data_IF_258781471009
#
_entry.id   IF_258781471009
#
_cell.length_a   1.000
_cell.length_b   1.000
_cell.length_c   1.000
_cell.angle_alpha   90.00
_cell.angle_beta   90.00
_cell.angle_gamma   90.00
#
_symmetry.space_group_name_H-M   'P 1'
#
loop_
_entity.id
_entity.type
_entity.pdbx_description
1 polymer ?
#
# COMPACT_ATOMS: atom_id res chain seq x y z
N UNK A 1 -15.92 -41.53 -20.70
CA UNK A 1 -15.36 -40.52 -21.08
C UNK A 1 -15.76 -39.21 -21.33
N UNK A 2 -15.83 -37.88 -20.10
CA UNK A 2 -16.43 -37.08 -20.14
C UNK A 2 -15.48 -36.04 -19.09
N UNK A 3 -14.66 -35.94 -19.64
CA UNK A 3 -13.50 -35.27 -18.78
C UNK A 3 -13.23 -33.94 -19.55
N UNK A 4 -13.21 -34.43 -20.95
CA UNK A 4 -12.53 -32.92 -22.06
C UNK A 4 -13.62 -32.20 -22.01
N UNK A 5 -14.83 -32.15 -21.43
CA UNK A 5 -15.88 -30.36 -21.65
C UNK A 5 -15.62 -29.94 -20.35
N UNK A 6 -14.89 -30.39 -19.38
CA UNK A 6 -15.03 -29.85 -17.46
C UNK A 6 -14.03 -28.40 -18.30
N UNK A 7 -12.58 -29.51 -18.37
CA UNK A 7 -11.16 -28.89 -18.52
C UNK A 7 -11.39 -27.53 -19.60
N UNK A 8 -12.32 -28.03 -20.41
CA UNK A 8 -12.49 -26.90 -22.02
C UNK A 8 -13.19 -25.83 -21.14
N UNK A 9 -14.25 -26.69 -20.31
CA UNK A 9 -14.97 -24.95 -19.61
C UNK A 9 -13.86 -24.11 -18.77
N UNK A 10 -13.32 -25.07 -17.79
CA UNK A 10 -11.93 -24.35 -16.76
C UNK A 10 -11.33 -23.59 -17.57
N UNK A 11 -10.51 -23.55 -18.69
CA UNK A 11 -9.78 -22.87 -19.47
C UNK A 11 -10.30 -21.44 -20.27
N UNK A 12 -11.85 -21.89 -20.84
CA UNK A 12 -12.25 -20.55 -21.47
C UNK A 12 -12.38 -19.78 -20.03
N UNK A 13 -12.95 -20.11 -18.99
CA UNK A 13 -13.19 -19.22 -17.46
C UNK A 13 -11.89 -18.73 -17.14
N UNK A 14 -10.50 -19.20 -17.45
CA UNK A 14 -9.71 -18.43 -17.05
C UNK A 14 -9.13 -17.54 -17.80
N UNK A 15 -9.29 -17.67 -19.57
CA UNK A 15 -9.09 -16.84 -20.22
C UNK A 15 -9.94 -15.59 -20.38
N UNK A 16 -11.48 -15.67 -19.75
CA UNK A 16 -11.74 -14.37 -19.65
C UNK A 16 -11.62 -13.51 -18.06
N UNK A 17 -11.23 -13.84 -17.35
CA UNK A 17 -10.51 -13.22 -16.48
C UNK A 17 -9.57 -12.58 -16.15
N UNK A 18 -8.52 -13.73 -17.42
CA UNK A 18 -7.24 -12.91 -18.08
C UNK A 18 -8.16 -11.90 -18.26
N UNK A 19 -8.87 -11.41 -19.10
CA UNK A 19 -8.99 -10.60 -20.50
C UNK A 19 -9.89 -9.33 -19.81
N UNK A 20 -10.71 -9.40 -18.61
CA UNK A 20 -11.22 -9.16 -17.75
C UNK A 20 -9.89 -7.97 -17.02
N UNK A 21 -9.02 -8.55 -16.55
CA UNK A 21 -8.20 -7.96 -15.95
C UNK A 21 -6.76 -6.80 -16.26
N UNK A 22 -6.57 -7.14 -17.94
CA UNK A 22 -5.83 -6.80 -19.14
C UNK A 22 -6.82 -5.11 -19.71
N UNK A 23 -8.18 -5.39 -19.14
CA UNK A 23 -8.61 -4.01 -19.49
C UNK A 23 -8.06 -3.32 -18.63
N UNK A 24 -7.46 -1.76 -19.13
CA UNK A 24 -6.65 -0.73 -18.57
C UNK A 24 -8.12 -0.11 -17.79
N UNK A 25 -8.17 -0.50 -16.21
CA UNK A 25 -8.72 0.55 -15.29
C UNK A 25 -8.92 2.25 -15.88
N UNK A 26 -9.87 3.08 -15.85
CA UNK A 26 -9.47 4.16 -16.14
C UNK A 26 -9.19 4.87 -14.72
N UNK A 27 -7.94 5.56 -15.25
CA UNK A 27 -7.67 6.32 -14.21
C UNK A 27 -8.43 7.26 -13.17
N UNK A 28 -8.24 7.41 -11.77
CA UNK A 28 -9.29 8.55 -11.36
C UNK A 28 -8.32 9.95 -11.31
N UNK A 29 -8.24 10.23 -12.33
CA UNK A 29 -8.14 12.12 -12.33
C UNK A 29 -8.90 12.53 -12.98
N UNK A 30 -10.25 12.72 -12.51
CA UNK A 30 -11.09 13.72 -13.43
C UNK A 30 -12.12 14.10 -11.74
N UNK A 31 -11.65 14.37 -10.92
CA UNK A 31 -12.87 15.30 -9.63
C UNK A 31 -11.89 16.40 -9.33
N UNK A 32 -11.74 17.15 -9.81
CA UNK A 32 -11.36 18.50 -9.42
C UNK A 32 -11.76 19.62 -10.34
N UNK A 33 -12.52 20.01 -10.77
CA UNK A 33 -13.73 20.92 -10.81
C UNK A 33 -14.66 21.29 -10.13
N UNK A 34 -14.84 22.34 -9.15
CA UNK A 34 -16.01 23.21 -9.20
C UNK A 34 -15.48 23.91 -7.58
N UNK A 35 -14.60 25.12 -7.96
CA UNK A 35 -14.53 26.03 -7.31
C UNK A 35 -16.26 26.75 -7.41
N UNK A 36 -16.64 27.66 -6.69
CA UNK A 36 -17.08 28.94 -6.63
C UNK A 36 -16.45 29.33 -5.36
N UNK A 37 -16.08 31.05 -5.79
CA UNK A 37 -15.70 32.41 -5.04
C UNK A 37 -16.74 32.36 -3.80
N UNK A 38 -16.10 33.11 -3.11
CA UNK A 38 -16.70 33.92 -1.99
C UNK A 38 -16.63 33.60 -0.48
N UNK A 39 -16.44 34.06 0.58
CA UNK A 39 -16.26 35.33 1.12
C UNK A 39 -15.52 35.59 2.38
N UNK A 40 -15.39 37.06 2.68
CA UNK A 40 -14.26 38.03 3.81
C UNK A 40 -14.20 37.05 5.32
N UNK A 41 -12.90 36.98 5.37
CA UNK A 41 -13.21 37.26 7.22
C UNK A 41 -11.46 38.15 7.77
N UNK A 42 -11.38 39.13 7.12
CA UNK A 42 -10.37 40.12 8.08
C UNK A 42 -9.06 39.99 8.79
N UNK A 43 -8.20 40.45 7.82
CA UNK A 43 -6.91 41.07 9.00
C UNK A 43 -6.82 41.50 10.20
N UNK A 44 -6.07 40.52 10.76
CA UNK A 44 -4.91 41.37 11.72
C UNK A 44 -4.41 39.99 12.22
N UNK A 45 -3.35 40.39 12.01
CA UNK A 45 -1.66 38.95 12.53
C UNK A 45 -0.66 39.54 11.60
N UNK A 46 -0.77 40.17 10.83
CA UNK A 46 0.39 40.80 9.66
C UNK A 46 1.56 41.55 10.32
N UNK A 47 1.79 41.52 11.78
CA UNK A 47 2.97 42.59 12.20
C UNK A 47 3.63 41.77 13.22
N UNK A 48 3.83 40.99 13.60
CA UNK A 48 4.79 40.06 14.06
C UNK A 48 5.88 39.17 13.57
N UNK A 49 6.98 38.93 12.81
CA UNK A 49 8.09 38.54 13.06
C UNK A 49 9.16 38.63 11.37
N UNK A 50 9.27 39.89 11.14
CA UNK A 50 10.28 40.68 10.27
C UNK A 50 11.27 40.67 10.74
N UNK A 51 12.30 39.33 11.25
CA UNK A 51 13.74 39.44 11.40
C UNK A 51 14.06 38.58 10.43
N UNK A 52 14.85 38.61 9.72
CA UNK A 52 15.92 38.33 8.17
C UNK A 52 17.11 37.74 8.93
N UNK A 53 18.16 37.18 8.02
CA UNK A 53 18.42 35.68 7.41
C UNK A 53 19.84 35.29 7.91
N UNK A 54 19.66 33.72 8.55
CA UNK A 54 21.00 33.04 8.29
C UNK A 54 20.78 31.67 8.05
N UNK A 55 21.08 31.39 7.20
CA UNK A 55 21.66 30.13 7.01
C UNK A 55 20.83 28.31 7.90
N UNK A 56 19.64 28.38 7.84
CA UNK A 56 19.25 27.05 8.25
C UNK A 56 18.91 26.32 6.75
N UNK A 57 20.09 25.62 6.63
CA UNK A 57 19.81 24.30 6.06
C UNK A 57 18.85 23.17 6.94
N UNK A 58 17.49 23.47 6.74
CA UNK A 58 16.59 22.77 7.13
C UNK A 58 16.75 21.68 5.98
N UNK A 59 17.34 20.34 6.40
CA UNK A 59 17.38 19.44 5.49
C UNK A 59 15.56 18.91 5.77
N UNK A 60 15.08 19.15 4.86
CA UNK A 60 13.59 18.96 4.72
C UNK A 60 13.25 17.37 5.35
N UNK A 61 12.57 17.51 6.28
CA UNK A 61 12.09 15.97 6.82
C UNK A 61 11.59 15.18 5.66
N UNK A 62 12.60 14.01 5.04
CA UNK A 62 12.11 13.01 4.31
C UNK A 62 10.50 12.26 4.90
N UNK A 63 9.60 12.96 3.56
CA UNK A 63 8.28 12.58 4.03
C UNK A 63 7.85 11.29 4.18
N UNK A 64 7.75 10.65 5.00
CA UNK A 64 7.48 9.12 5.33
C UNK A 64 6.01 9.57 6.38
N UNK A 65 4.89 8.95 5.11
CA UNK A 65 3.43 8.14 5.73
C UNK A 65 3.71 7.13 5.90
N UNK A 66 3.13 6.29 7.15
CA UNK A 66 3.46 5.26 7.60
C UNK A 66 1.44 4.84 7.88
N UNK A 67 1.00 4.15 7.78
CA UNK A 67 -0.51 3.79 7.79
C UNK A 67 -0.17 1.95 8.35
N UNK A 68 -0.69 1.73 9.81
CA UNK A 68 -1.07 0.53 10.38
C UNK A 68 -2.28 0.41 10.07
N UNK A 69 -2.61 -1.07 9.98
CA UNK A 69 -3.73 -1.27 10.16
C UNK A 69 -3.89 -3.05 10.65
N UNK A 70 -4.79 -2.96 11.40
CA UNK A 70 -4.84 -4.34 12.28
C UNK A 70 -6.51 -4.89 12.19
N UNK A 71 -6.46 -6.66 11.74
CA UNK A 71 -7.69 -7.05 11.68
C UNK A 71 -7.99 -7.54 13.16
N UNK A 72 -9.49 -7.36 13.60
CA UNK A 72 -9.31 -8.41 15.09
C UNK A 72 -9.15 -9.65 14.87
N UNK A 73 -8.67 -10.57 14.12
CA UNK A 73 -8.99 -11.44 13.61
C UNK A 73 -6.81 -12.39 14.11
N UNK A 74 -6.23 -11.36 13.61
CA UNK A 74 -4.93 -11.63 14.32
C UNK A 74 -3.97 -11.24 13.02
N UNK A 75 -4.60 -10.66 11.92
CA UNK A 75 -4.18 -10.04 10.91
C UNK A 75 -3.35 -8.26 10.82
N UNK A 76 -2.53 -8.21 10.18
CA UNK A 76 -1.77 -7.19 10.22
C UNK A 76 -1.93 -6.56 8.57
N UNK A 77 -1.66 -5.05 7.93
CA UNK A 77 -1.64 -4.34 7.29
C UNK A 77 -0.47 -3.02 7.90
N UNK A 78 0.59 -2.75 6.78
CA UNK A 78 1.14 -1.77 7.36
C UNK A 78 1.43 -1.18 5.61
N UNK A 79 1.40 0.19 5.16
CA UNK A 79 1.61 0.79 4.23
C UNK A 79 2.30 1.66 4.14
N UNK A 80 3.53 2.32 3.79
CA UNK A 80 4.61 3.02 3.96
C UNK A 80 4.63 3.19 2.45
N UNK A 81 4.68 4.92 2.69
CA UNK A 81 4.68 5.98 1.53
C UNK A 81 6.34 6.57 1.94
N UNK A 82 7.44 6.55 1.52
CA UNK A 82 8.79 7.32 1.79
C UNK A 82 9.25 8.31 0.18
N UNK A 83 9.78 9.24 0.71
CA UNK A 83 10.20 10.10 -0.38
C UNK A 83 11.81 10.37 0.20
N UNK A 84 12.67 9.73 0.27
CA UNK A 84 13.58 9.90 0.66
C UNK A 84 15.20 9.83 -0.75
N UNK A 85 16.19 10.26 -0.67
CA UNK A 85 17.11 10.70 -1.63
C UNK A 85 18.32 9.66 -2.23
N UNK A 86 17.86 8.48 -1.23
CA UNK A 86 18.45 7.52 -1.39
C UNK A 86 18.15 6.40 -2.21
N UNK A 87 16.80 6.15 -1.18
CA UNK A 87 15.76 4.91 -2.13
C UNK A 87 14.89 5.90 -3.16
N UNK A 88 14.86 7.24 -3.41
CA UNK A 88 13.62 7.66 -4.04
C UNK A 88 11.99 8.02 -3.16
N UNK A 89 11.20 7.62 -4.44
CA UNK A 89 9.87 7.68 -4.01
C UNK A 89 9.32 6.20 -4.08
N UNK A 90 9.34 5.72 -3.04
CA UNK A 90 8.42 4.32 -2.93
C UNK A 90 7.35 4.47 -2.16
N UNK A 91 6.22 3.39 -2.42
CA UNK A 91 5.39 3.30 -2.15
C UNK A 91 5.47 1.43 -1.82
N UNK A 92 5.10 0.79 -0.50
CA UNK A 92 5.29 -0.31 0.35
C UNK A 92 4.04 -0.86 1.03
N UNK A 93 3.88 -1.88 0.55
CA UNK A 93 2.68 -2.68 1.76
C UNK A 93 3.11 -3.95 2.03
N UNK A 94 3.37 -4.40 3.78
CA UNK A 94 3.38 -5.80 3.93
C UNK A 94 1.87 -5.65 5.05
N UNK A 95 1.87 -7.09 4.86
CA UNK A 95 0.94 -8.32 5.26
C UNK A 95 1.59 -9.13 5.83
N UNK A 96 0.89 -9.43 7.16
CA UNK A 96 1.36 -10.58 8.04
C UNK A 96 0.09 -11.33 8.65
N UNK A 97 -0.44 -12.28 9.14
CA UNK A 97 -1.73 -13.32 10.01
C UNK A 97 -1.27 -14.26 10.64
N UNK A 98 -1.78 -14.57 11.13
CA UNK A 98 -1.68 -15.45 11.77
C UNK A 98 -3.17 -16.64 11.71
N UNK A 99 -2.68 -17.89 10.69
CA UNK A 99 -3.81 -18.56 10.04
C UNK A 99 -4.24 -19.45 11.10
N UNK A 100 -3.08 -19.99 11.93
CA UNK A 100 -3.66 -21.17 12.79
C UNK A 100 -2.81 -21.12 14.12
N UNK A 101 -3.31 -21.67 15.06
CA UNK A 101 -2.42 -22.37 16.46
C UNK A 101 -3.29 -22.99 17.03
N UNK A 102 -2.37 -23.56 17.04
CA UNK A 102 -3.34 -25.08 17.61
C UNK A 102 -3.60 -24.76 19.09
N UNK A 103 -4.26 -25.09 20.13
CA UNK A 103 -5.13 -25.43 21.03
C UNK A 103 -4.13 -25.58 22.65
N UNK A 104 -2.87 -26.31 22.23
CA UNK A 104 -2.00 -26.70 23.06
C UNK A 104 -0.94 -25.28 23.10
N UNK A 105 -0.97 -24.91 21.77
CA UNK A 105 -0.16 -23.65 21.59
C UNK A 105 1.24 -24.34 20.88
N UNK A 106 0.82 -25.32 20.26
CA UNK A 106 2.53 -26.23 20.01
C UNK A 106 2.75 -25.98 18.55
N UNK A 107 1.24 -25.83 17.84
CA UNK A 107 1.74 -25.47 16.15
C UNK A 107 1.22 -24.29 16.43
N UNK A 108 1.96 -23.42 15.47
CA UNK A 108 1.39 -22.46 14.48
C UNK A 108 1.39 -22.46 13.08
N UNK A 109 0.99 -21.70 12.21
CA UNK A 109 0.59 -21.09 10.92
C UNK A 109 0.76 -19.79 10.72
N UNK A 110 1.81 -19.03 10.07
CA UNK A 110 1.58 -17.76 9.76
C UNK A 110 1.29 -17.36 8.18
N UNK A 111 0.63 -16.38 8.15
CA UNK A 111 1.29 -16.33 6.31
C UNK A 111 1.43 -14.69 6.49
N UNK A 112 3.01 -14.27 5.51
CA UNK A 112 3.31 -13.23 5.25
C UNK A 112 3.35 -12.82 3.56
N UNK A 113 3.17 -11.44 3.35
CA UNK A 113 3.56 -10.98 2.11
C UNK A 113 3.73 -9.38 2.16
N UNK A 114 4.17 -8.96 1.36
CA UNK A 114 4.83 -7.89 0.90
C UNK A 114 5.47 -7.75 -0.67
N UNK A 115 4.94 -6.00 -1.05
CA UNK A 115 4.94 -5.96 -2.20
C UNK A 115 5.42 -4.22 -1.95
N UNK A 116 6.83 -3.63 -3.13
CA UNK A 116 7.02 -2.08 -3.11
C UNK A 116 7.14 -2.14 -4.75
N UNK A 117 6.96 -0.96 -4.62
CA UNK A 117 7.23 0.02 -5.80
C UNK A 117 8.03 1.30 -5.56
N UNK A 118 8.77 1.18 -6.65
CA UNK A 118 9.49 2.69 -6.62
C UNK A 118 9.48 3.23 -8.11
N UNK A 119 9.01 4.41 -7.75
CA UNK A 119 8.52 5.17 -8.85
C UNK A 119 9.34 5.84 -9.75
N UNK A 120 10.32 6.12 -9.03
CA UNK A 120 11.80 6.61 -9.99
C UNK A 120 12.59 5.84 -11.05
N UNK A 121 12.85 4.48 -10.02
CA UNK A 121 13.44 3.47 -10.59
C UNK A 121 12.15 2.52 -11.51
N UNK A 122 10.92 2.93 -11.27
CA UNK A 122 9.84 1.79 -11.95
C UNK A 122 10.16 0.33 -11.55
N UNK A 123 10.96 0.42 -10.42
CA UNK A 123 11.08 -1.14 -10.10
C UNK A 123 10.14 -1.49 -8.98
N UNK A 124 9.33 -2.50 -9.24
CA UNK A 124 8.82 -3.66 -8.13
C UNK A 124 9.14 -4.50 -7.65
N UNK A 125 9.06 -4.71 -6.17
CA UNK A 125 9.67 -6.05 -5.57
C UNK A 125 8.35 -6.76 -4.82
N UNK A 126 8.13 -7.63 -5.21
CA UNK A 126 7.17 -8.47 -4.23
C UNK A 126 7.58 -9.83 -3.39
N UNK A 127 7.15 -10.30 -2.27
CA UNK A 127 7.22 -11.54 -1.61
C UNK A 127 6.19 -11.88 -0.94
N UNK A 128 6.22 -13.06 -0.38
CA UNK A 128 5.43 -13.66 0.74
C UNK A 128 5.78 -15.34 1.09
N UNK A 129 5.12 -15.62 2.31
CA UNK A 129 5.62 -16.85 2.27
C UNK A 129 4.20 -17.48 3.39
N UNK A 130 4.22 -19.01 3.73
CA UNK A 130 3.95 -19.07 4.79
C UNK A 130 4.90 -19.90 5.43
N UNK A 131 5.23 -19.74 6.65
CA UNK A 131 5.69 -20.20 7.74
C UNK A 131 5.03 -21.05 8.95
N UNK A 132 5.63 -22.37 9.14
CA UNK A 132 4.72 -23.40 10.26
C UNK A 132 5.97 -23.51 10.78
N UNK A 133 5.32 -23.83 12.21
CA UNK A 133 6.14 -24.25 13.49
C UNK A 133 5.31 -25.03 14.60
N UNK A 134 6.43 -26.63 14.86
CA UNK A 134 5.66 -27.66 15.39
C UNK A 134 6.46 -28.18 16.52
N UNK A 135 5.94 -27.92 17.93
CA UNK A 135 6.82 -28.82 19.05
C UNK A 135 6.05 -30.28 18.96
N UNK A 136 7.07 -31.05 19.17
CA UNK A 136 6.72 -32.62 19.76
C UNK A 136 7.37 -33.15 20.96
#
# INVERSE_FOLDING_TARGET
MSSNKSSILLLVACCLVAFVSAYPQPYPEEYLMDEPAEEYLTTEHAELLLAEPEDFLVAEPEELLVRRARSPEGGSVVLTASKDNQVGREASVQYNHNLYTSRDGRGSIDAYAQASRNFDYNRNNYGGGVQASWRF
#
